data_IF_716480068976
#
_entry.id   IF_716480068976
#
_cell.length_a   1.000
_cell.length_b   1.000
_cell.length_c   1.000
_cell.angle_alpha   90.00
_cell.angle_beta   90.00
_cell.angle_gamma   90.00
#
_symmetry.space_group_name_H-M   'P 1'
#
loop_
_entity.id
_entity.type
_entity.pdbx_description
1 polymer ?
#
# COMPACT_ATOMS: atom_id res chain seq x y z
N UNK A 1 4.31 -5.82 -21.07
CA UNK A 1 4.96 -4.67 -20.19
C UNK A 1 5.02 -5.42 -18.45
N UNK A 2 5.86 -4.99 -18.29
CA UNK A 2 6.52 -5.62 -16.81
C UNK A 2 6.20 -4.46 -15.71
N UNK A 3 5.21 -4.72 -15.25
CA UNK A 3 4.62 -3.38 -13.83
C UNK A 3 5.62 -3.92 -13.14
N UNK A 4 6.80 -4.21 -13.01
CA UNK A 4 7.85 -4.45 -12.00
C UNK A 4 8.40 -2.93 -10.99
N UNK A 5 8.29 -1.50 -11.92
CA UNK A 5 8.52 -0.22 -11.15
C UNK A 5 7.46 -0.21 -10.51
N UNK A 6 6.01 -0.24 -10.68
CA UNK A 6 4.70 0.46 -10.08
C UNK A 6 5.03 -0.57 -8.55
N UNK A 7 5.20 0.92 -7.91
CA UNK A 7 4.61 0.26 -6.34
C UNK A 7 3.53 -0.17 -5.46
N UNK A 8 3.53 -0.67 -4.51
CA UNK A 8 3.04 -1.47 -3.61
C UNK A 8 1.37 -0.50 -3.82
N UNK A 9 0.38 -1.56 -4.19
CA UNK A 9 -1.01 -0.95 -3.71
C UNK A 9 -1.36 -0.50 -2.33
N UNK A 10 -2.16 0.72 -2.41
CA UNK A 10 -2.41 1.30 -0.70
C UNK A 10 -4.43 1.21 -0.91
N UNK A 11 -4.73 1.07 0.19
CA UNK A 11 -6.01 1.19 0.33
C UNK A 11 -6.31 1.93 1.18
N UNK A 12 -6.93 3.39 0.68
CA UNK A 12 -7.21 3.89 1.71
C UNK A 12 -8.59 4.21 2.86
N UNK A 13 -8.26 5.35 3.38
CA UNK A 13 -9.67 5.26 4.53
C UNK A 13 -11.19 5.36 3.62
N UNK A 14 -11.44 6.45 2.67
CA UNK A 14 -12.37 6.38 1.98
C UNK A 14 -12.64 5.13 0.88
N UNK A 15 -12.31 4.22 0.95
CA UNK A 15 -12.19 2.82 0.14
C UNK A 15 -11.59 2.87 -1.23
N UNK A 16 -11.04 3.87 -1.70
CA UNK A 16 -9.79 3.93 -2.61
C UNK A 16 -8.78 3.20 -2.75
N UNK A 17 -8.37 3.07 -3.88
CA UNK A 17 -6.78 2.55 -4.21
C UNK A 17 -6.47 3.67 -4.69
N UNK A 18 -4.70 3.35 -4.12
CA UNK A 18 -3.59 4.49 -4.53
C UNK A 18 -1.89 3.66 -5.00
N UNK A 19 -1.13 3.77 -5.28
CA UNK A 19 0.04 3.08 -5.62
C UNK A 19 0.67 4.29 -4.41
N UNK A 20 1.85 3.72 -4.29
CA UNK A 20 3.11 4.77 -3.96
C UNK A 20 3.89 5.39 -5.04
N UNK A 21 3.57 6.57 -4.96
CA UNK A 21 4.06 7.66 -6.27
C UNK A 21 6.20 7.23 -6.16
N UNK A 22 6.42 7.13 -4.55
CA UNK A 22 7.38 7.76 -4.80
C UNK A 22 8.95 6.50 -4.93
N UNK A 23 7.70 5.04 -5.31
CA UNK A 23 8.58 3.91 -4.60
C UNK A 23 10.15 3.56 -5.56
N UNK A 24 10.11 3.84 -7.07
CA UNK A 24 11.27 3.71 -7.45
C UNK A 24 12.15 4.46 -6.73
N UNK A 25 12.04 5.77 -6.39
CA UNK A 25 13.03 6.37 -5.49
C UNK A 25 13.79 6.11 -4.25
N UNK A 26 12.63 5.38 -3.57
CA UNK A 26 12.79 4.13 -1.97
C UNK A 26 14.50 3.48 -1.87
N UNK A 27 15.06 4.09 -1.36
CA UNK A 27 15.96 2.84 -0.94
C UNK A 27 15.59 1.44 -0.62
N UNK A 28 16.40 0.40 -0.30
CA UNK A 28 16.10 -0.83 -0.06
C UNK A 28 15.47 -1.03 1.36
N UNK A 29 16.21 -0.26 2.51
CA UNK A 29 15.90 -0.16 3.40
C UNK A 29 14.26 0.98 3.59
N UNK A 30 14.23 1.52 3.23
CA UNK A 30 12.60 2.45 3.17
C UNK A 30 11.60 1.17 2.52
N UNK A 31 12.05 0.72 1.19
CA UNK A 31 11.18 -0.05 0.72
C UNK A 31 10.56 -1.25 1.70
N UNK A 32 11.24 -1.78 2.09
CA UNK A 32 11.43 -2.86 3.33
C UNK A 32 10.75 -2.68 4.97
N UNK A 33 11.27 -1.26 5.17
CA UNK A 33 10.13 -0.61 6.17
C UNK A 33 8.84 -0.58 5.85
N UNK A 34 8.53 0.22 4.74
CA UNK A 34 7.14 0.35 3.84
C UNK A 34 6.11 -0.84 4.02
N UNK A 35 6.83 -2.19 2.81
CA UNK A 35 6.04 -3.10 2.92
C UNK A 35 5.85 -4.05 4.55
N UNK A 36 6.79 -4.05 5.60
CA UNK A 36 6.52 -4.34 6.93
C UNK A 36 5.08 -3.59 7.51
N UNK A 37 5.25 -2.48 7.55
CA UNK A 37 3.97 -1.97 7.60
C UNK A 37 3.04 -1.37 7.44
N UNK A 38 2.75 -1.31 5.55
CA UNK A 38 1.87 -1.51 4.78
C UNK A 38 0.79 -2.54 4.65
N UNK A 39 1.02 -3.94 4.65
CA UNK A 39 0.47 -4.68 5.05
C UNK A 39 -0.50 -4.97 5.69
N UNK A 40 -0.35 -4.71 7.22
CA UNK A 40 -1.19 -4.61 8.23
C UNK A 40 -2.31 -3.39 8.11
N UNK A 41 -1.33 -2.49 7.78
CA UNK A 41 -2.30 -0.92 7.65
C UNK A 41 -3.40 -1.37 6.60
N UNK A 42 -3.10 -2.09 5.68
CA UNK A 42 -3.84 -2.81 4.09
C UNK A 42 -5.15 -3.50 4.79
N UNK A 43 -4.49 -4.40 5.63
CA UNK A 43 -5.90 -5.09 6.30
C UNK A 43 -6.77 -4.82 7.20
N UNK A 44 -6.16 -3.66 7.99
CA UNK A 44 -6.62 -2.98 8.73
C UNK A 44 -7.83 -1.74 7.82
N UNK A 45 -7.53 -0.91 7.50
CA UNK A 45 -8.28 -0.60 6.55
C UNK A 45 -9.70 -0.98 5.80
N UNK A 46 -9.59 -2.51 5.26
CA UNK A 46 -10.23 -3.38 4.57
C UNK A 46 -11.39 -3.70 5.60
N UNK A 47 -10.37 -4.23 6.65
CA UNK A 47 -11.69 -4.98 7.60
C UNK A 47 -12.56 -3.90 8.23
N UNK A 48 -12.05 -2.36 8.00
CA UNK A 48 -13.03 -1.42 8.50
C UNK A 48 -13.76 -0.92 7.99
N UNK A 49 -13.74 -1.23 6.26
CA UNK A 49 -14.80 -1.07 5.25
C UNK A 49 -15.81 -2.12 5.17
N UNK A 50 -15.43 -2.93 5.28
CA UNK A 50 -16.06 -4.43 5.61
C UNK A 50 -17.16 -4.38 6.50
N UNK A 51 -16.87 -3.53 7.67
CA UNK A 51 -17.42 -3.46 8.63
C UNK A 51 -19.09 -2.44 8.54
N UNK A 52 -18.50 -1.75 7.64
CA UNK A 52 -19.41 -0.33 7.37
C UNK A 52 -20.35 -0.27 6.18
N UNK A 53 -20.21 -1.80 5.88
CA UNK A 53 -21.34 -2.17 4.39
C UNK A 53 -22.08 -2.73 4.96
#
# INVERSE_FOLDING_TARGET
>A
LRLDHLGPMVVNRDGTLSRIANWEGMTELERTNTLRVLGKRNQLRLKALEQED
#
